data_IF_188965972560
#
_entry.id   IF_188965972560
#
_cell.length_a   1.000
_cell.length_b   1.000
_cell.length_c   1.000
_cell.angle_alpha   90.00
_cell.angle_beta   90.00
_cell.angle_gamma   90.00
#
_symmetry.space_group_name_H-M   'P 1'
#
loop_
_entity.id
_entity.type
_entity.pdbx_description
1 polymer ?
#
# COMPACT_ATOMS: atom_id res chain seq x y z
N UNK A 1 -14.38 24.14 24.90
CA UNK A 1 -13.99 23.36 23.79
C UNK A 1 -14.42 21.79 24.92
N UNK A 2 -15.31 21.39 23.88
CA UNK A 2 -15.48 19.62 24.80
C UNK A 2 -13.72 19.08 24.89
N UNK A 3 -13.30 18.49 25.70
CA UNK A 3 -12.31 17.52 26.08
C UNK A 3 -12.70 16.48 25.66
N UNK A 4 -13.03 15.55 24.81
CA UNK A 4 -13.08 14.75 24.30
C UNK A 4 -11.97 13.38 24.96
N UNK A 5 -10.81 13.70 24.94
CA UNK A 5 -10.02 12.71 25.92
C UNK A 5 -10.11 12.55 27.10
N UNK A 6 -10.96 12.76 28.06
CA UNK A 6 -11.19 12.41 29.61
C UNK A 6 -12.23 11.16 29.57
N UNK A 7 -13.28 11.08 28.28
CA UNK A 7 -14.00 10.24 28.92
C UNK A 7 -13.46 8.77 28.67
N UNK A 8 -13.86 7.91 29.73
CA UNK A 8 -13.12 6.36 30.04
C UNK A 8 -14.03 5.82 28.61
N UNK A 9 -13.23 5.15 27.85
CA UNK A 9 -13.92 3.98 27.10
C UNK A 9 -13.51 2.64 27.33
N UNK A 10 -14.70 2.13 27.75
CA UNK A 10 -14.15 0.19 27.78
C UNK A 10 -14.34 -0.02 26.56
N UNK A 11 -13.26 -0.26 26.18
CA UNK A 11 -12.82 -0.55 24.84
C UNK A 11 -12.04 -1.81 24.83
N UNK A 12 -12.53 -2.69 25.35
CA UNK A 12 -12.12 -4.20 25.71
C UNK A 12 -12.92 -5.12 25.04
N UNK A 13 -11.83 -5.84 24.28
CA UNK A 13 -12.53 -6.96 23.44
C UNK A 13 -12.92 -6.91 22.10
N UNK A 14 -12.20 -7.40 21.05
CA UNK A 14 -12.63 -7.43 19.53
C UNK A 14 -13.93 -7.47 19.43
N UNK A 15 -14.80 -8.81 19.74
CA UNK A 15 -16.19 -9.61 19.39
C UNK A 15 -16.83 -7.99 20.21
N UNK A 16 -16.78 -7.19 20.99
CA UNK A 16 -17.20 -6.03 21.35
C UNK A 16 -17.20 -4.55 20.12
N UNK A 17 -16.25 -4.76 19.89
CA UNK A 17 -15.74 -3.77 18.94
C UNK A 17 -16.68 -4.09 17.26
N UNK A 18 -16.97 -5.48 17.11
CA UNK A 18 -17.72 -5.64 15.74
C UNK A 18 -18.89 -5.73 16.44
N UNK A 19 -19.68 -6.23 17.59
CA UNK A 19 -21.27 -5.71 17.28
C UNK A 19 -21.69 -4.56 17.45
N UNK A 20 -20.75 -2.98 17.94
CA UNK A 20 -20.88 -2.16 18.04
C UNK A 20 -20.34 -1.15 16.47
N UNK A 21 -19.67 -2.46 15.81
CA UNK A 21 -19.62 -2.02 14.39
C UNK A 21 -20.85 -2.39 13.87
N UNK A 22 -21.61 -2.91 13.78
CA UNK A 22 -23.11 -3.65 13.31
C UNK A 22 -23.69 -2.78 13.59
N UNK A 23 -24.23 -2.45 15.17
CA UNK A 23 -24.95 -1.61 15.65
C UNK A 23 -24.66 -0.23 14.94
N UNK A 24 -23.77 0.46 14.74
CA UNK A 24 -23.70 1.87 13.96
C UNK A 24 -23.70 2.02 12.34
N UNK A 25 -23.56 0.29 11.95
CA UNK A 25 -24.40 0.88 10.40
C UNK A 25 -25.34 0.67 10.33
N UNK A 26 -26.17 -0.31 11.47
CA UNK A 26 -27.63 0.10 11.01
C UNK A 26 -28.27 1.00 11.37
N UNK A 27 -27.81 2.23 12.61
CA UNK A 27 -28.09 3.40 12.81
C UNK A 27 -27.97 4.01 11.84
N UNK A 28 -26.92 3.62 11.01
CA UNK A 28 -26.92 4.86 9.92
C UNK A 28 -27.62 4.37 8.48
N UNK A 29 -28.21 3.12 8.45
CA UNK A 29 -28.95 2.57 7.60
C UNK A 29 -28.23 2.25 6.44
N UNK A 30 -26.74 1.73 6.80
CA UNK A 30 -26.13 0.76 5.76
C UNK A 30 -26.03 -0.74 5.70
N UNK A 31 -25.87 -0.94 4.54
CA UNK A 31 -25.55 -0.45 3.16
C UNK A 31 -27.00 0.31 2.74
N UNK A 32 -26.34 1.25 2.14
CA UNK A 32 -27.37 2.26 1.13
C UNK A 32 -28.48 1.12 0.47
N UNK A 33 -29.67 1.85 0.07
CA UNK A 33 -30.71 0.64 -1.01
C UNK A 33 -30.31 1.06 -2.20
N UNK A 34 -30.33 0.08 -2.70
CA UNK A 34 -30.41 0.03 -4.02
C UNK A 34 -31.12 1.34 -5.16
N UNK A 35 -30.63 1.91 -5.84
CA UNK A 35 -31.31 2.57 -6.72
C UNK A 35 -30.39 2.60 -8.33
N UNK A 36 -29.71 1.62 -8.65
CA UNK A 36 -29.09 1.95 -9.94
C UNK A 36 -29.69 0.71 -11.03
N UNK A 37 -30.30 1.42 -12.00
CA UNK A 37 -31.05 0.22 -12.56
C UNK A 37 -30.12 -0.93 -13.43
N UNK A 38 -30.83 -2.11 -13.44
CA UNK A 38 -29.87 -3.01 -13.82
C UNK A 38 -29.94 -3.17 -15.36
N UNK A 39 -28.32 -2.78 -16.09
CA UNK A 39 -28.74 -3.05 -17.28
C UNK A 39 -28.17 -4.99 -17.72
N UNK A 40 -28.13 -4.57 -18.80
CA UNK A 40 -27.80 -5.97 -19.55
C UNK A 40 -27.30 -5.40 -20.88
N UNK A 41 -26.48 -6.18 -21.47
CA UNK A 41 -25.78 -6.37 -22.50
C UNK A 41 -25.59 -7.56 -22.84
N UNK A 42 -26.19 -7.97 -24.60
CA UNK A 42 -26.69 -9.10 -25.10
C UNK A 42 -27.27 -9.98 -24.28
N UNK A 43 -28.23 -9.45 -23.05
CA UNK A 43 -28.79 -10.22 -22.56
C UNK A 43 -28.47 -10.45 -20.74
N UNK A 44 -27.32 -10.14 -20.81
CA UNK A 44 -26.57 -10.89 -19.82
C UNK A 44 -26.41 -9.63 -18.86
N UNK A 45 -26.57 -9.14 -17.53
CA UNK A 45 -26.82 -8.29 -16.46
C UNK A 45 -25.07 -7.78 -16.91
N UNK A 46 -24.59 -6.42 -16.28
CA UNK A 46 -23.47 -5.41 -16.65
C UNK A 46 -23.76 -5.46 -15.12
N UNK A 47 -22.10 -5.56 -14.87
CA UNK A 47 -21.48 -4.54 -13.36
C UNK A 47 -21.57 -3.35 -13.50
N UNK A 48 -22.18 -2.72 -12.11
CA UNK A 48 -22.27 -1.44 -11.69
C UNK A 48 -20.60 -0.59 -12.03
N UNK A 49 -20.15 -1.46 -10.69
CA UNK A 49 -18.60 -1.05 -10.88
C UNK A 49 -17.44 -2.31 -10.89
N UNK A 50 -16.53 -2.03 -11.26
CA UNK A 50 -15.52 -3.64 -11.19
C UNK A 50 -14.24 -2.43 -10.47
N UNK A 51 -13.80 -3.17 -8.87
CA UNK A 51 -12.95 -2.35 -8.66
C UNK A 51 -11.31 -3.79 -8.66
N UNK A 52 -10.11 -3.14 -9.63
CA UNK A 52 -9.04 -4.12 -9.52
C UNK A 52 -7.96 -3.54 -8.20
N UNK A 53 -8.34 -4.33 -7.46
CA UNK A 53 -7.34 -4.34 -6.40
C UNK A 53 -8.03 -4.50 -4.78
N UNK A 54 -7.85 -5.76 -4.14
CA UNK A 54 -8.22 -5.84 -2.84
C UNK A 54 -7.82 -5.60 -1.75
N UNK A 55 -6.64 -4.56 -1.95
CA UNK A 55 -5.85 -3.92 -0.63
C UNK A 55 -7.11 -2.52 -0.58
N UNK A 56 -6.17 -2.01 0.62
CA UNK A 56 -6.79 -0.65 1.70
C UNK A 56 -7.66 -0.01 0.69
N UNK A 57 -7.20 0.37 0.11
CA UNK A 57 -7.86 1.41 -1.09
C UNK A 57 -9.50 0.95 -1.73
N UNK A 58 -9.19 -0.56 -2.42
CA UNK A 58 -10.22 -1.24 -3.18
C UNK A 58 -10.98 -1.42 -1.84
N UNK A 59 -10.83 -1.98 -0.65
CA UNK A 59 -11.87 -2.55 -0.25
C UNK A 59 -12.83 -0.89 0.42
N UNK A 60 -11.56 0.21 0.76
CA UNK A 60 -12.36 1.36 0.94
C UNK A 60 -13.42 1.95 -0.21
N UNK A 61 -13.14 1.68 -1.21
CA UNK A 61 -13.91 1.99 -2.57
C UNK A 61 -15.11 0.79 -2.55
N UNK A 62 -14.97 0.08 -2.26
CA UNK A 62 -15.93 -1.01 -2.01
C UNK A 62 -16.90 -0.66 -1.04
N UNK A 63 -16.53 -0.22 0.38
CA UNK A 63 -17.46 0.11 1.11
C UNK A 63 -18.23 1.62 0.91
N UNK A 64 -17.44 2.36 0.49
CA UNK A 64 -18.39 3.90 0.03
C UNK A 64 -19.21 3.35 -0.92
N UNK A 65 -18.90 2.91 -2.11
CA UNK A 65 -19.64 2.31 -2.98
C UNK A 65 -21.16 1.99 -2.57
N UNK A 66 -21.25 0.86 -1.76
CA UNK A 66 -22.22 0.00 -1.00
C UNK A 66 -23.14 0.92 -0.45
N UNK A 67 -22.32 1.85 0.39
CA UNK A 67 -22.79 2.87 1.43
C UNK A 67 -23.47 3.63 0.75
N UNK A 68 -23.30 3.96 -0.16
CA UNK A 68 -24.22 4.49 -1.35
C UNK A 68 -25.26 3.92 -2.28
N UNK A 69 -25.34 2.56 -1.67
CA UNK A 69 -26.04 1.59 -2.75
C UNK A 69 -26.38 1.35 -4.14
N UNK A 70 -24.82 1.63 -4.39
CA UNK A 70 -24.06 0.80 -5.94
C UNK A 70 -24.05 -0.78 -4.76
N UNK A 71 -24.91 -2.02 -5.81
CA UNK A 71 -25.25 -3.27 -5.55
C UNK A 71 -24.04 -4.44 -6.62
N UNK A 72 -24.37 -3.97 -7.81
CA UNK A 72 -23.66 -4.69 -8.82
C UNK A 72 -22.12 -4.17 -8.47
N UNK A 73 -21.83 -5.18 -7.23
CA UNK A 73 -20.17 -4.54 -7.21
C UNK A 73 -19.18 -5.30 -7.17
N UNK A 74 -17.73 -5.69 -8.10
CA UNK A 74 -17.12 -6.85 -7.88
C UNK A 74 -15.88 -6.33 -7.66
N UNK A 75 -15.16 -6.84 -6.44
CA UNK A 75 -13.82 -6.38 -6.20
C UNK A 75 -12.54 -7.50 -6.42
N UNK A 76 -11.68 -7.42 -7.36
CA UNK A 76 -11.41 -8.32 -8.05
C UNK A 76 -9.21 -8.18 -7.53
N UNK A 77 -9.00 -9.22 -6.75
CA UNK A 77 -7.44 -9.21 -6.34
C UNK A 77 -6.25 -10.64 -7.24
N UNK A 78 -5.57 -10.07 -7.65
CA UNK A 78 -4.55 -11.36 -7.96
C UNK A 78 -3.83 -11.92 -7.12
N UNK A 79 -3.56 -11.49 -5.77
CA UNK A 79 -3.37 -12.15 -4.74
C UNK A 79 -4.10 -12.70 -4.00
N UNK A 80 -3.37 -14.08 -3.65
CA UNK A 80 -4.27 -14.30 -2.66
C UNK A 80 -4.55 -14.14 -1.29
N UNK A 81 -5.80 -14.66 -0.71
CA UNK A 81 -6.31 -13.87 0.49
C UNK A 81 -5.39 -13.43 1.78
N UNK A 82 -5.02 -12.33 2.36
CA UNK A 82 -4.72 -12.39 3.23
C UNK A 82 -2.95 -11.60 2.60
N UNK A 83 -2.93 -12.03 1.68
CA UNK A 83 -1.20 -10.81 0.86
C UNK A 83 -2.03 -9.66 -0.24
N UNK A 84 -2.95 -9.34 0.17
CA UNK A 84 -3.77 -7.91 -0.73
C UNK A 84 -2.64 -6.80 -0.30
N UNK A 85 -2.01 -6.24 -1.58
CA UNK A 85 -0.91 -5.05 -1.25
C UNK A 85 0.44 -5.48 -0.92
N UNK A 86 1.35 -4.39 -0.68
CA UNK A 86 2.52 -4.41 -0.10
C UNK A 86 3.12 -5.12 1.09
N UNK A 87 1.48 -5.48 1.99
CA UNK A 87 2.01 -5.32 3.44
C UNK A 87 3.32 -6.71 4.16
N UNK A 88 2.66 -7.99 3.08
CA UNK A 88 3.49 -9.41 3.54
C UNK A 88 4.36 -9.76 2.20
N UNK A 89 4.27 -8.61 1.28
CA UNK A 89 4.63 -9.45 0.26
C UNK A 89 6.28 -8.63 -0.31
N UNK A 90 6.21 -7.62 -0.48
CA UNK A 90 7.43 -6.62 -1.07
C UNK A 90 7.77 -5.89 0.01
N UNK A 91 7.18 -5.22 0.89
CA UNK A 91 7.06 -4.15 1.50
C UNK A 91 8.34 -4.71 2.57
N UNK A 92 9.52 -4.13 2.71
CA UNK A 92 10.53 -4.49 4.07
C UNK A 92 10.92 -3.57 5.34
N UNK A 93 9.90 -3.10 4.89
CA UNK A 93 9.85 -1.57 6.14
C UNK A 93 9.52 -2.32 7.36
N UNK A 94 10.02 -2.50 8.71
CA UNK A 94 9.36 -3.15 9.85
C UNK A 94 8.12 -2.42 10.52
N UNK A 95 8.11 -1.36 10.37
CA UNK A 95 6.92 -0.34 10.69
C UNK A 95 6.64 0.93 10.08
N UNK A 96 5.24 0.79 9.79
CA UNK A 96 4.52 1.87 9.09
C UNK A 96 5.32 3.10 9.03
N UNK A 97 5.56 4.04 8.18
CA UNK A 97 6.10 5.31 8.04
C UNK A 97 4.77 6.65 8.50
N UNK A 98 3.85 6.68 8.17
CA UNK A 98 2.93 7.04 9.11
C UNK A 98 2.46 7.34 10.29
N UNK A 99 1.87 8.49 10.45
CA UNK A 99 1.68 8.28 12.50
C UNK A 99 0.77 7.54 12.32
N UNK A 100 0.32 6.61 13.61
CA UNK A 100 -0.18 6.04 13.96
C UNK A 100 -1.65 6.47 14.15
N UNK A 101 -1.73 7.70 14.50
CA UNK A 101 -3.12 8.09 14.37
C UNK A 101 -3.86 8.32 13.19
N UNK A 102 -3.67 7.98 11.85
CA UNK A 102 -4.01 8.00 10.57
C UNK A 102 -5.24 7.04 10.69
N UNK A 103 -7.16 7.33 10.30
CA UNK A 103 -8.05 7.20 10.17
C UNK A 103 -7.77 5.51 9.00
N UNK A 104 -6.90 5.89 8.30
CA UNK A 104 -6.87 4.23 7.59
C UNK A 104 -8.52 4.60 6.16
N UNK A 105 -8.85 3.51 6.10
CA UNK A 105 -9.88 2.89 5.44
C UNK A 105 -10.86 3.31 6.15
N UNK A 106 -10.80 4.16 7.14
CA UNK A 106 -12.30 4.21 8.08
C UNK A 106 -13.74 4.88 7.42
N UNK A 107 -13.34 5.66 6.37
CA UNK A 107 -14.48 6.09 5.41
C UNK A 107 -15.08 6.96 6.45
N UNK A 108 -14.98 7.80 7.79
CA UNK A 108 -15.34 8.57 8.80
C UNK A 108 -15.89 7.76 10.22
N UNK A 109 -15.69 6.36 9.70
CA UNK A 109 -16.66 5.43 10.85
C UNK A 109 -15.17 5.45 12.02
N UNK A 110 -15.38 6.04 13.36
CA UNK A 110 -14.57 5.96 14.42
C UNK A 110 -14.29 4.52 14.63
N UNK A 111 -15.20 3.47 14.87
CA UNK A 111 -15.50 1.96 15.18
C UNK A 111 -14.29 1.53 13.65
N UNK A 112 -13.96 1.98 12.66
CA UNK A 112 -13.23 1.20 11.71
C UNK A 112 -11.95 1.31 11.74
N UNK A 113 -11.30 2.57 12.87
CA UNK A 113 -10.26 3.03 12.70
C UNK A 113 -9.01 1.72 13.07
N UNK A 114 -7.82 1.82 12.87
CA UNK A 114 -6.82 1.02 13.46
C UNK A 114 -6.96 1.20 14.83
N UNK A 115 -6.92 2.66 15.59
CA UNK A 115 -7.06 2.83 16.90
C UNK A 115 -8.17 2.24 17.40
N UNK A 116 -9.47 2.26 17.18
CA UNK A 116 -9.88 1.02 17.61
C UNK A 116 -10.03 -0.03 17.65
N UNK A 117 -9.74 -0.50 16.90
CA UNK A 117 -9.07 -2.01 16.83
C UNK A 117 -8.12 -2.32 17.48
N UNK A 118 -7.08 -1.65 17.44
CA UNK A 118 -5.83 -2.13 18.55
C UNK A 118 -6.56 -2.01 19.83
N UNK A 119 -6.93 -0.80 20.20
CA UNK A 119 -7.50 -0.60 21.56
C UNK A 119 -8.65 -1.73 22.01
N UNK A 120 -9.14 -2.49 21.28
CA UNK A 120 -10.43 -3.26 21.66
C UNK A 120 -9.24 -5.05 21.86
N UNK A 121 -7.82 -4.82 21.46
CA UNK A 121 -7.29 -5.90 21.76
C UNK A 121 -6.35 -5.40 22.75
N UNK A 122 -5.82 -4.66 22.58
CA UNK A 122 -4.42 -4.62 23.95
C UNK A 122 -4.83 -3.56 24.97
N UNK A 123 -5.84 -2.94 24.98
CA UNK A 123 -6.08 -1.65 25.44
C UNK A 123 -5.41 -0.17 25.20
N UNK A 124 -6.04 0.91 25.86
CA UNK A 124 -5.60 2.48 25.63
C UNK A 124 -3.97 2.50 26.10
N UNK A 125 -3.70 1.95 27.20
CA UNK A 125 -2.50 2.03 27.73
C UNK A 125 -1.20 1.43 26.63
N UNK A 126 -1.68 0.46 26.04
CA UNK A 126 -0.72 -0.30 24.89
C UNK A 126 -0.79 0.91 24.03
N UNK A 127 -2.09 1.34 23.19
CA UNK A 127 -2.22 2.47 22.33
C UNK A 127 -1.40 3.59 22.61
N UNK A 128 -1.13 4.14 24.08
CA UNK A 128 -0.52 5.36 24.08
C UNK A 128 1.47 4.87 24.07
N UNK A 129 1.62 3.56 24.21
CA UNK A 129 3.04 2.92 24.34
C UNK A 129 3.17 2.48 22.88
N UNK A 130 2.73 2.57 22.12
CA UNK A 130 3.05 2.29 20.41
C UNK A 130 3.48 3.74 19.36
N UNK A 131 4.78 3.09 19.57
CA UNK A 131 5.43 4.42 18.52
C UNK A 131 4.09 4.39 17.30
N UNK A 132 4.96 3.14 16.37
CA UNK A 132 4.99 2.95 14.98
C UNK A 132 3.96 1.50 14.91
N UNK A 133 3.09 1.54 14.01
CA UNK A 133 2.37 0.41 13.67
C UNK A 133 3.38 -0.79 12.97
N UNK A 134 3.35 -1.99 13.34
CA UNK A 134 3.94 -3.00 13.19
C UNK A 134 3.38 -3.59 11.41
N UNK A 135 3.82 -3.57 10.64
CA UNK A 135 3.76 -3.80 9.25
C UNK A 135 2.91 -5.10 9.16
N UNK A 136 2.87 -6.09 9.55
CA UNK A 136 2.32 -7.20 9.63
C UNK A 136 1.11 -7.17 10.48
N UNK A 137 0.58 -6.44 11.84
CA UNK A 137 -0.28 -5.89 12.54
C UNK A 137 -1.00 -5.43 11.29
N UNK A 138 -0.84 -4.32 10.86
CA UNK A 138 -1.50 -3.19 9.59
C UNK A 138 -2.07 -4.59 9.13
N UNK A 139 -1.77 -5.21 8.60
CA UNK A 139 -2.30 -6.61 7.56
C UNK A 139 -3.03 -7.25 8.38
N UNK A 140 -2.78 -7.02 9.89
CA UNK A 140 -4.07 -7.91 10.55
C UNK A 140 -5.32 -7.39 10.88
N UNK A 141 -5.21 -6.20 11.15
CA UNK A 141 -5.93 -4.79 10.92
C UNK A 141 -7.04 -4.61 9.52
N UNK A 142 -6.35 -4.80 8.49
CA UNK A 142 -7.26 -4.86 7.19
C UNK A 142 -7.51 -6.25 6.59
N UNK A 143 -7.03 -7.43 7.65
CA UNK A 143 -8.63 -8.72 7.06
C UNK A 143 -9.83 -8.44 8.23
N UNK A 144 -9.20 -7.81 9.53
CA UNK A 144 -10.52 -7.65 9.96
C UNK A 144 -11.17 -6.73 9.88
N UNK A 145 -10.51 -5.40 8.97
CA UNK A 145 -11.73 -4.63 8.27
C UNK A 145 -12.44 -5.14 7.37
N UNK A 146 -11.78 -6.35 6.61
CA UNK A 146 -12.48 -6.69 5.37
C UNK A 146 -13.77 -8.28 6.02
N UNK A 147 -12.90 -8.45 7.20
CA UNK A 147 -13.92 -9.32 7.38
C UNK A 147 -15.14 -8.67 8.47
N UNK A 148 -15.33 -8.19 9.23
CA UNK A 148 -16.27 -7.15 9.86
C UNK A 148 -17.36 -6.47 8.66
N UNK A 149 -16.36 -6.02 7.76
CA UNK A 149 -17.66 -5.42 6.48
C UNK A 149 -17.84 -6.60 5.84
N UNK A 150 -17.70 -7.94 5.80
CA UNK A 150 -17.96 -8.82 4.85
C UNK A 150 -17.93 -8.55 3.44
N UNK A 151 -16.56 -7.79 3.18
CA UNK A 151 -16.12 -7.55 1.97
C UNK A 151 -15.87 -8.51 0.98
N UNK A 152 -16.44 -9.20 -0.55
CA UNK A 152 -16.45 -9.98 -1.11
C UNK A 152 -15.15 -10.50 -1.86
N UNK A 153 -13.54 -10.09 -1.16
CA UNK A 153 -12.25 -9.61 -2.49
C UNK A 153 -12.67 -11.03 -3.27
N UNK A 154 -12.77 -11.14 -4.25
CA UNK A 154 -12.11 -12.00 -5.25
C UNK A 154 -10.93 -12.19 -5.91
N UNK A 155 -9.86 -13.50 -5.35
CA UNK A 155 -8.86 -13.30 -4.86
C UNK A 155 -8.42 -14.25 -5.79
N UNK A 156 -6.82 -14.31 -6.53
CA UNK A 156 -5.88 -15.14 -6.92
C UNK A 156 -6.99 -15.02 -9.06
N UNK A 157 -7.31 -13.53 -9.24
CA UNK A 157 -7.87 -13.07 -10.23
C UNK A 157 -7.07 -12.28 -10.66
N UNK A 158 -6.65 -11.75 -11.92
CA UNK A 158 -5.49 -10.86 -12.47
C UNK A 158 -6.31 -10.47 -13.70
N UNK A 159 -6.87 -9.06 -13.86
CA UNK A 159 -7.30 -8.07 -14.93
C UNK A 159 -6.07 -7.67 -15.88
N UNK A 160 -5.99 -8.24 -16.84
CA UNK A 160 -4.98 -8.37 -17.96
C UNK A 160 -4.93 -7.35 -19.22
N UNK A 161 -6.63 -6.82 -19.19
CA UNK A 161 -6.74 -5.82 -20.43
C UNK A 161 -7.81 -5.41 -20.22
N UNK A 162 -8.19 -4.25 -20.25
CA UNK A 162 -9.48 -3.09 -20.26
C UNK A 162 -9.32 -2.79 -21.36
N UNK A 163 -10.39 -2.50 -22.02
CA UNK A 163 -10.92 -2.01 -23.67
C UNK A 163 -12.35 -1.39 -23.54
N UNK A 164 -12.42 -0.12 -24.11
CA UNK A 164 -13.77 0.46 -24.07
C UNK A 164 -14.28 -0.60 -25.05
N UNK A 165 -16.14 -0.88 -24.90
CA UNK A 165 -17.14 -1.65 -25.43
C UNK A 165 -18.41 -0.73 -25.31
N UNK A 166 -18.61 -0.08 -26.08
CA UNK A 166 -19.16 1.27 -26.62
C UNK A 166 -19.16 2.46 -25.22
N UNK A 167 -20.87 1.94 -24.76
CA UNK A 167 -19.95 3.24 -23.45
C UNK A 167 -20.06 2.39 -22.29
N UNK A 168 -19.23 1.27 -22.12
CA UNK A 168 -19.26 0.49 -21.12
C UNK A 168 -17.10 0.18 -21.30
N UNK A 169 -17.20 -0.99 -20.07
CA UNK A 169 -15.86 -1.24 -20.36
C UNK A 169 -16.16 -2.74 -20.40
N UNK A 170 -15.09 -3.15 -21.11
CA UNK A 170 -14.93 -4.60 -21.35
C UNK A 170 -13.45 -5.09 -20.39
N UNK A 171 -13.14 -5.88 -19.30
CA UNK A 171 -12.12 -6.18 -18.71
C UNK A 171 -11.89 -7.81 -19.37
N UNK A 172 -11.11 -8.02 -19.48
CA UNK A 172 -10.35 -9.91 -19.70
C UNK A 172 -9.66 -9.86 -18.85
N UNK A 173 -10.05 -11.16 -17.89
CA UNK A 173 -9.37 -11.52 -16.62
C UNK A 173 -9.02 -13.12 -16.78
N UNK A 174 -7.87 -13.59 -16.11
CA UNK A 174 -6.95 -14.51 -15.97
C UNK A 174 -6.82 -15.32 -14.26
N UNK A 175 -6.45 -16.60 -14.42
CA UNK A 175 -6.15 -16.85 -12.96
C UNK A 175 -7.09 -17.74 -12.51
N UNK A 176 -7.89 -17.90 -10.93
CA UNK A 176 -8.96 -18.51 -10.85
C UNK A 176 -9.79 -18.50 -11.00
N UNK A 177 -10.45 -17.57 -12.27
CA UNK A 177 -11.21 -17.58 -13.35
C UNK A 177 -11.00 -16.99 -14.24
N UNK A 178 -11.17 -17.12 -15.84
CA UNK A 178 -10.72 -16.74 -16.64
C UNK A 178 -12.01 -16.21 -17.62
N UNK A 179 -11.70 -14.89 -18.49
CA UNK A 179 -13.07 -14.53 -19.01
C UNK A 179 -12.93 -13.56 -19.61
N UNK A 180 -14.18 -12.50 -19.50
CA UNK A 180 -14.50 -11.20 -19.51
C UNK A 180 -15.38 -10.89 -18.73
N UNK A 181 -16.00 -9.33 -18.55
CA UNK A 181 -16.46 -8.80 -17.69
C UNK A 181 -16.79 -7.66 -17.95
N UNK A 182 -18.37 -7.55 -17.95
CA UNK A 182 -18.56 -5.51 -18.51
C UNK A 182 -18.96 -4.89 -17.45
N UNK A 183 -18.74 -3.47 -17.63
CA UNK A 183 -18.57 -2.89 -16.29
C UNK A 183 -19.12 -1.55 -16.74
N UNK A 184 -20.18 -0.37 -16.35
CA UNK A 184 -20.04 0.50 -16.68
C UNK A 184 -18.98 1.46 -16.15
N UNK A 185 -18.31 1.04 -15.04
CA UNK A 185 -17.29 1.91 -14.35
C UNK A 185 -15.91 1.06 -13.41
N UNK A 186 -14.92 1.58 -13.64
CA UNK A 186 -13.40 0.87 -13.45
C UNK A 186 -12.82 1.56 -11.84
N UNK A 187 -13.04 1.11 -11.08
CA UNK A 187 -12.05 1.39 -10.13
C UNK A 187 -10.67 0.91 -10.19
N UNK A 188 -9.75 1.65 -10.31
CA UNK A 188 -7.98 1.43 -10.51
C UNK A 188 -7.55 1.40 -9.19
N UNK A 189 -7.63 0.35 -7.85
CA UNK A 189 -6.83 0.72 -6.54
C UNK A 189 -5.86 -0.61 -6.62
N UNK A 190 -4.69 -0.06 -8.05
CA UNK A 190 -3.32 -1.37 -8.08
C UNK A 190 -2.68 -0.79 -7.68
N UNK A 191 -2.80 -0.29 -6.59
CA UNK A 191 -1.72 0.44 -5.89
C UNK A 191 -0.70 1.26 -6.62
N UNK A 192 0.12 1.69 -5.93
CA UNK A 192 1.15 2.56 -6.56
C UNK A 192 2.02 2.00 -7.51
N UNK A 193 2.48 0.76 -7.42
CA UNK A 193 3.21 -0.12 -8.78
C UNK A 193 1.77 -0.74 -9.82
N UNK A 194 0.89 -0.80 -10.06
CA UNK A 194 -0.01 -1.05 -11.04
C UNK A 194 -0.58 -0.27 -11.79
N UNK A 195 0.35 1.30 -12.00
CA UNK A 195 0.11 1.89 -13.07
C UNK A 195 1.91 2.12 -13.86
N UNK A 196 2.01 1.30 -13.34
CA UNK A 196 3.77 1.53 -14.01
C UNK A 196 4.61 0.00 -14.33
N UNK A 197 5.66 0.19 -14.28
CA UNK A 197 6.59 -1.22 -14.39
C UNK A 197 8.13 -0.74 -13.38
N UNK A 198 8.13 -1.72 -12.91
CA UNK A 198 9.72 -1.83 -12.02
C UNK A 198 10.76 -0.83 -12.93
N UNK A 199 11.34 0.02 -12.36
CA UNK A 199 11.95 1.29 -13.02
C UNK A 199 13.41 -0.15 -12.99
N UNK A 200 14.02 -0.82 -14.45
CA UNK A 200 15.33 -1.49 -14.12
C UNK A 200 16.10 -0.20 -15.14
N UNK A 201 17.38 0.04 -14.57
CA UNK A 201 18.33 0.52 -15.20
C UNK A 201 18.93 -0.24 -15.66
N UNK A 202 19.64 0.62 -17.20
CA UNK A 202 20.03 -0.33 -18.69
C UNK A 202 21.26 -0.96 -18.15
N UNK A 203 22.08 -0.56 -17.07
CA UNK A 203 23.63 -1.12 -16.58
C UNK A 203 22.99 -2.51 -16.29
N UNK A 204 21.85 -3.06 -15.60
CA UNK A 204 21.45 -4.11 -15.12
C UNK A 204 20.81 -5.15 -16.34
N UNK A 205 20.21 -4.60 -17.05
CA UNK A 205 19.46 -5.75 -18.14
C UNK A 205 20.55 -6.52 -19.00
N UNK A 206 21.57 -6.61 -19.09
CA UNK A 206 22.91 -7.08 -19.41
C UNK A 206 23.11 -8.70 -18.48
N UNK A 207 22.88 -8.03 -17.62
CA UNK A 207 23.10 -9.22 -16.64
C UNK A 207 22.42 -10.79 -16.67
N UNK A 208 22.68 -11.86 -15.79
CA UNK A 208 21.87 -12.49 -15.57
C UNK A 208 21.36 -12.27 -14.56
N UNK A 209 19.77 -13.06 -14.77
CA UNK A 209 18.85 -12.70 -13.74
C UNK A 209 18.79 -13.20 -12.83
N UNK A 210 19.89 -13.77 -11.84
CA UNK A 210 20.39 -14.95 -10.58
C UNK A 210 21.24 -13.75 -9.99
N UNK A 211 21.75 -12.86 -10.85
CA UNK A 211 22.56 -12.08 -10.04
C UNK A 211 21.72 -10.55 -9.72
N UNK A 212 20.35 -9.79 -10.02
CA UNK A 212 19.87 -9.22 -9.54
C UNK A 212 18.63 -9.08 -8.96
N UNK A 213 17.99 -8.41 -8.82
CA UNK A 213 16.67 -7.97 -8.06
C UNK A 213 16.39 -7.04 -8.19
N UNK A 214 14.76 -6.69 -7.82
CA UNK A 214 14.17 -4.77 -7.87
C UNK A 214 13.55 -5.35 -6.68
N UNK A 215 13.43 -4.29 -5.94
CA UNK A 215 12.73 -4.04 -4.86
C UNK A 215 11.30 -4.34 -4.64
N UNK A 216 10.70 -4.37 -6.09
CA UNK A 216 9.31 -4.83 -5.51
C UNK A 216 9.00 -6.96 -5.88
N UNK A 217 10.83 -7.30 -6.30
CA UNK A 217 10.53 -8.95 -6.50
C UNK A 217 10.26 -9.67 -5.12
N UNK A 218 10.33 -10.67 -4.87
CA UNK A 218 10.10 -11.78 -4.15
C UNK A 218 11.46 -12.14 -4.20
N UNK A 219 12.37 -11.70 -2.65
CA UNK A 219 13.58 -11.94 -2.86
C UNK A 219 14.04 -12.23 -1.71
N UNK A 220 14.81 -14.01 -1.98
CA UNK A 220 15.45 -15.23 -0.84
C UNK A 220 16.45 -13.67 0.00
N UNK A 221 16.15 -13.49 0.81
CA UNK A 221 17.42 -12.85 1.82
C UNK A 221 18.28 -13.67 2.36
N UNK A 222 17.85 -15.17 2.70
CA UNK A 222 18.66 -16.24 3.19
C UNK A 222 19.98 -16.68 2.27
N UNK A 223 19.52 -16.19 0.64
CA UNK A 223 20.29 -16.81 -0.13
C UNK A 223 21.63 -15.89 -0.44
N UNK A 224 21.49 -14.88 0.54
CA UNK A 224 22.59 -13.50 0.02
C UNK A 224 23.35 -13.74 1.22
N UNK A 225 23.26 -14.22 2.04
CA UNK A 225 24.28 -15.03 3.27
C UNK A 225 25.45 -15.01 2.50
N UNK A 226 26.87 -14.67 3.38
CA UNK A 226 27.76 -14.50 3.30
C UNK A 226 28.38 -14.14 1.51
N UNK A 227 27.42 -13.43 0.70
CA UNK A 227 27.38 -12.42 -0.34
C UNK A 227 28.02 -10.97 0.09
N UNK A 228 28.35 -10.57 -1.28
CA UNK A 228 28.73 -9.35 -1.17
C UNK A 228 27.46 -8.47 -2.01
N UNK A 229 26.54 -7.44 -1.13
CA UNK A 229 25.35 -7.17 -1.81
C UNK A 229 25.57 -5.61 -2.48
N UNK A 230 25.30 -5.33 -3.71
CA UNK A 230 25.73 -3.91 -4.23
C UNK A 230 23.90 -3.20 -4.10
N UNK A 231 23.65 -2.38 -3.71
CA UNK A 231 21.89 -1.72 -3.36
C UNK A 231 22.45 -0.14 -4.12
N UNK A 232 21.49 -0.13 -5.09
CA UNK A 232 21.70 0.54 -5.97
C UNK A 232 20.34 1.51 -4.92
N UNK A 233 21.20 2.97 -4.94
CA UNK A 233 20.12 4.32 -3.83
C UNK A 233 20.37 4.33 -2.99
N UNK A 234 19.17 5.35 -2.55
CA UNK A 234 19.60 5.53 -0.84
C UNK A 234 18.22 6.19 -0.69
N UNK A 235 16.90 5.55 -1.42
CA UNK A 235 15.82 5.91 -1.02
C UNK A 235 15.09 4.91 0.12
N UNK A 236 13.93 5.06 0.39
CA UNK A 236 13.21 3.86 1.86
C UNK A 236 13.54 2.67 1.31
N UNK A 237 13.40 2.17 0.07
CA UNK A 237 13.12 0.80 -0.56
C UNK A 237 14.72 0.21 -0.56
N UNK A 238 15.82 0.82 -1.37
CA UNK A 238 16.89 0.78 -1.08
C UNK A 238 17.39 0.59 0.12
N UNK A 239 17.29 1.21 1.24
CA UNK A 239 17.59 1.16 2.67
C UNK A 239 17.28 -0.21 3.50
N UNK A 240 15.77 -0.02 3.01
CA UNK A 240 14.99 -1.46 3.68
C UNK A 240 15.41 -2.71 3.29
N UNK A 241 15.78 -2.79 1.85
CA UNK A 241 16.37 -4.00 1.34
C UNK A 241 17.64 -4.31 1.50
N UNK A 242 18.35 -3.46 2.16
CA UNK A 242 19.51 -3.38 2.81
C UNK A 242 19.36 -3.66 3.85
N UNK A 243 19.21 -3.56 4.67
CA UNK A 243 18.70 -3.87 5.88
C UNK A 243 18.59 -5.54 6.09
N UNK A 244 17.67 -5.62 5.29
CA UNK A 244 17.14 -6.92 5.42
C UNK A 244 18.69 -7.64 4.66
N UNK A 245 19.19 -7.63 4.05
CA UNK A 245 20.05 -8.31 3.50
C UNK A 245 21.38 -9.02 4.43
N UNK A 246 21.60 -7.31 5.28
CA UNK A 246 22.37 -7.84 6.25
C UNK A 246 21.70 -8.34 7.45
N UNK A 247 20.62 -8.26 7.98
CA UNK A 247 20.11 -8.64 9.11
C UNK A 247 19.73 -10.30 8.66
N UNK A 248 20.03 -10.68 7.18
CA UNK A 248 20.33 -12.16 6.78
C UNK A 248 21.93 -12.64 6.75
N UNK A 249 23.10 -11.75 7.22
CA UNK A 249 23.78 -12.28 6.73
C UNK A 249 24.86 -12.16 5.82
N UNK A 250 24.31 -11.41 5.08
CA UNK A 250 25.39 -10.80 3.90
C UNK A 250 26.66 -10.47 4.21
N UNK A 251 27.80 -10.60 3.96
CA UNK A 251 28.95 -10.69 4.00
C UNK A 251 29.50 -9.07 3.70
N UNK A 252 29.03 -8.28 3.32
CA UNK A 252 29.36 -7.10 2.78
C UNK A 252 27.90 -6.20 2.08
N UNK A 253 27.41 -4.97 2.44
CA UNK A 253 26.54 -4.32 1.42
C UNK A 253 27.06 -2.92 1.34
N UNK A 254 26.77 -2.47 -0.06
CA UNK A 254 27.17 -1.65 -0.97
C UNK A 254 26.24 -0.46 -1.28
N UNK A 255 25.77 0.85 -0.97
CA UNK A 255 25.39 1.29 -1.65
C UNK A 255 25.63 2.21 -2.44
N UNK A 256 25.44 2.08 -3.86
CA UNK A 256 25.71 3.27 -5.00
C UNK A 256 24.99 4.32 -5.24
N UNK A 257 25.54 5.43 -4.94
CA UNK A 257 24.38 6.24 -4.91
C UNK A 257 24.91 7.65 -5.70
N UNK A 258 23.86 8.00 -6.64
CA UNK A 258 24.40 8.43 -7.69
C UNK A 258 24.18 10.31 -7.23
N UNK A 259 23.76 10.55 -6.25
CA UNK A 259 23.51 11.79 -4.84
C UNK A 259 24.92 11.83 -4.62
N UNK A 260 24.73 13.28 -4.37
CA UNK A 260 26.68 13.96 -3.25
C UNK A 260 26.02 13.57 -1.84
N UNK A 261 25.14 14.01 -1.65
CA UNK A 261 24.79 13.80 0.06
C UNK A 261 23.32 13.03 0.18
N UNK A 262 23.01 12.39 1.70
CA UNK A 262 22.02 11.84 1.43
C UNK A 262 20.79 13.03 2.41
N UNK A 263 19.49 12.66 1.67
CA UNK A 263 18.49 13.65 1.63
C UNK A 263 18.11 13.75 3.36
N UNK A 264 18.09 14.44 3.48
CA UNK A 264 17.69 15.46 5.11
C UNK A 264 16.28 15.71 5.35
N UNK A 265 15.96 16.16 4.50
CA UNK A 265 14.32 17.31 4.70
C UNK A 265 13.60 16.14 3.93
N UNK A 266 12.26 15.96 4.73
CA UNK A 266 11.08 15.46 4.16
C UNK A 266 9.98 16.42 3.89
N UNK A 267 9.98 16.70 2.65
CA UNK A 267 8.94 17.63 1.36
C UNK A 267 7.97 16.88 1.80
N UNK A 268 7.80 15.78 1.90
CA UNK A 268 6.28 15.41 1.80
C UNK A 268 5.31 15.73 3.13
N UNK A 269 6.24 15.81 4.07
CA UNK A 269 5.11 16.31 5.39
C UNK A 269 4.51 17.25 5.24
N UNK A 270 4.59 18.12 4.53
CA UNK A 270 4.14 19.60 4.08
C UNK A 270 2.49 19.37 3.49
N UNK A 271 3.02 17.90 2.29
CA UNK A 271 1.49 18.04 1.45
C UNK A 271 0.40 17.23 1.96
N UNK A 272 0.66 16.20 3.22
CA UNK A 272 -0.12 15.46 3.85
C UNK A 272 -0.89 16.64 4.81
N UNK A 273 -0.96 17.61 4.80
CA UNK A 273 -1.35 18.73 5.84
C UNK A 273 -3.07 18.50 5.38
N UNK A 274 -4.21 18.64 6.51
CA UNK A 274 -5.14 19.31 6.22
C UNK A 274 -5.72 20.10 4.80
N UNK A 275 -4.96 21.43 5.34
CA UNK A 275 -5.26 22.65 4.79
C UNK A 275 -4.57 22.31 2.89
N UNK A 276 -3.46 21.52 3.00
CA UNK A 276 -2.81 21.19 1.20
C UNK A 276 -3.91 20.32 0.69
N UNK A 277 -4.34 19.32 1.54
CA UNK A 277 -5.12 18.19 0.74
C UNK A 277 -6.64 18.79 0.18
N UNK A 278 -7.12 19.47 1.15
CA UNK A 278 -8.18 20.25 0.82
C UNK A 278 -8.23 21.54 -0.46
N UNK A 279 -6.99 22.06 -0.42
CA UNK A 279 -6.96 23.07 -1.06
C UNK A 279 -5.91 22.59 -3.11
N UNK A 280 -5.86 21.03 -2.38
CA UNK A 280 -4.97 20.79 -3.54
C UNK A 280 -5.88 20.79 -5.39
N UNK A 281 -7.65 20.39 -5.16
CA UNK A 281 -8.43 20.17 -6.50
C UNK A 281 -8.64 21.73 -7.21
N UNK A 282 -8.28 22.81 -6.14
CA UNK A 282 -8.32 23.58 -6.31
C UNK A 282 -7.69 24.38 -7.10
N UNK A 283 -6.15 24.22 -6.64
CA UNK A 283 -5.20 24.55 -7.53
C UNK A 283 -5.49 24.57 -8.96
N UNK A 284 -4.39 25.56 -9.66
CA UNK A 284 -4.39 25.54 -11.29
C UNK A 284 -3.12 24.79 -11.12
N UNK A 285 -3.44 23.61 -12.82
CA UNK A 285 -2.88 22.60 -13.40
C UNK A 285 -1.13 22.88 -13.22
N UNK A 286 -0.64 24.01 -13.14
CA UNK A 286 0.54 24.60 -13.10
C UNK A 286 1.16 24.18 -11.56
N UNK A 287 0.13 24.83 -11.23
CA UNK A 287 0.73 24.88 -9.15
C UNK A 287 0.56 23.28 -9.22
N UNK A 288 -0.53 22.70 -9.35
CA UNK A 288 -0.24 21.38 -8.81
C UNK A 288 1.35 20.15 -9.56
N UNK A 289 1.25 20.66 -11.02
CA UNK A 289 2.30 20.45 -11.19
C UNK A 289 3.75 20.73 -10.49
N UNK A 290 3.87 21.82 -9.89
CA UNK A 290 4.80 22.57 -10.05
C UNK A 290 5.35 22.17 -8.24
N UNK A 291 4.40 21.77 -7.38
CA UNK A 291 4.45 21.06 -6.52
C UNK A 291 4.78 19.47 -6.25
N UNK A 292 4.32 19.01 -7.07
CA UNK A 292 4.35 17.31 -7.15
C UNK A 292 5.94 17.42 -7.76
N UNK A 293 6.35 17.67 -9.06
CA UNK A 293 7.74 18.16 -9.53
C UNK A 293 8.43 18.37 -8.70
N UNK A 294 8.95 19.46 -7.86
CA UNK A 294 9.25 19.69 -6.65
C UNK A 294 9.40 18.47 -5.35
N UNK A 295 8.38 17.89 -5.36
CA UNK A 295 8.57 16.89 -4.21
C UNK A 295 8.87 15.54 -4.79
N UNK A 296 8.98 15.52 -6.14
CA UNK A 296 9.78 14.20 -6.25
C UNK A 296 10.84 14.31 -6.86
N UNK A 297 11.41 15.46 -7.50
CA UNK A 297 12.98 15.76 -7.46
C UNK A 297 13.93 16.13 -6.51
N UNK A 298 13.25 17.01 -5.42
CA UNK A 298 14.55 16.36 -4.16
C UNK A 298 14.24 15.31 -3.53
N UNK A 299 13.53 14.09 -3.41
CA UNK A 299 13.83 12.73 -2.51
C UNK A 299 13.26 13.12 -1.60
N UNK A 300 12.34 11.94 -0.89
CA UNK A 300 12.24 11.78 0.65
C UNK A 300 13.11 11.16 0.93
N UNK A 301 13.81 11.83 2.49
CA UNK A 301 15.35 10.95 3.44
C UNK A 301 14.35 9.37 3.62
N UNK A 302 15.25 8.61 3.34
CA UNK A 302 15.00 6.89 3.97
C UNK A 302 14.34 7.10 5.32
N UNK A 303 13.53 6.51 6.21
CA UNK A 303 12.63 6.56 7.32
C UNK A 303 14.59 5.98 8.35
N UNK A 304 14.20 7.10 9.74
CA UNK A 304 15.27 7.04 10.56
C UNK A 304 15.27 5.67 10.79
N UNK A 305 14.16 4.52 11.38
CA UNK A 305 14.31 3.43 11.58
C UNK A 305 15.21 2.42 10.86
N UNK A 306 14.60 3.16 9.14
CA UNK A 306 15.44 2.24 7.88
C UNK A 306 16.98 2.40 8.27
N UNK A 307 17.27 3.70 8.56
CA UNK A 307 18.46 3.96 8.29
C UNK A 307 19.62 3.63 9.65
N UNK A 308 19.09 3.57 10.34
CA UNK A 308 19.19 2.74 12.11
C UNK A 308 19.70 1.29 11.47
N UNK A 309 18.45 0.99 11.49
CA UNK A 309 18.81 -0.59 10.74
C UNK A 309 20.32 -1.27 9.88
N UNK A 310 20.46 -0.25 9.07
CA UNK A 310 21.96 -0.68 8.25
C UNK A 310 23.55 -0.19 9.30
N UNK A 311 22.76 1.05 10.04
CA UNK A 311 24.08 1.59 10.75
C UNK A 311 24.87 1.23 12.01
N UNK A 312 24.09 -0.19 12.06
CA UNK A 312 24.11 -0.91 13.03
C UNK A 312 25.28 -2.07 12.57
N UNK A 313 25.58 -1.74 11.76
CA UNK A 313 26.58 -2.83 10.93
C UNK A 313 27.26 -2.43 10.27
N UNK A 314 28.93 -3.01 10.77
CA UNK A 314 30.25 -2.06 10.36
C UNK A 314 30.96 -2.19 8.88
N UNK A 315 29.64 -3.34 8.61
CA UNK A 315 30.03 -3.93 6.97
C UNK A 315 28.87 -3.52 5.89
N UNK A 316 28.44 -2.23 6.18
CA UNK A 316 27.94 -1.53 5.11
C UNK A 316 28.52 0.00 4.98
N UNK A 317 28.11 0.12 3.60
CA UNK A 317 29.42 0.88 3.27
C UNK A 317 28.49 2.07 2.00
N UNK A 318 28.85 2.95 2.54
CA UNK A 318 27.66 4.55 1.25
C UNK A 318 28.85 4.74 -0.06
N UNK A 319 28.63 4.84 -0.89
CA UNK A 319 29.12 5.69 -1.69
C UNK A 319 28.01 6.82 -2.39
N UNK A 320 28.60 8.14 -2.01
CA UNK A 320 27.94 9.37 -2.56
C UNK A 320 29.09 9.74 -4.18
N UNK A 321 28.03 10.31 -4.98
CA UNK A 321 28.31 11.07 -6.01
C UNK A 321 28.82 9.67 -7.24
N UNK A 322 28.58 8.60 -6.86
CA UNK A 322 28.90 7.44 -7.72
C UNK A 322 27.52 7.54 -8.86
N UNK A 323 27.89 7.25 -10.23
CA UNK A 323 27.31 6.80 -11.42
C UNK A 323 27.35 5.83 -11.64
N UNK A 324 27.03 4.28 -11.66
CA UNK A 324 26.97 3.18 -12.36
C UNK A 324 26.69 3.25 -13.94
N UNK A 325 27.73 3.03 -14.44
CA UNK A 325 27.37 3.49 -16.21
C UNK A 325 27.44 2.02 -16.71
N UNK A 326 28.06 0.66 -15.83
CA UNK A 326 27.90 -0.29 -16.72
C UNK A 326 28.19 -1.55 -15.29
N UNK A 327 27.78 -2.87 -15.87
CA UNK A 327 27.63 -3.96 -15.21
C UNK A 327 28.21 -4.95 -15.59
N UNK A 328 29.37 -5.85 -14.78
CA UNK A 328 29.52 -7.11 -16.03
C UNK A 328 29.37 -8.30 -15.11
N UNK A 329 29.29 -9.48 -15.32
CA UNK A 329 29.13 -10.82 -14.91
C UNK A 329 30.98 -11.44 -15.15
N UNK A 330 31.43 -11.33 -14.21
CA UNK A 330 32.62 -12.28 -14.12
C UNK A 330 32.30 -13.42 -13.65
N UNK A 331 32.91 -14.76 -14.66
CA UNK A 331 32.70 -16.13 -14.52
C UNK A 331 33.84 -15.88 -13.32
N UNK A 332 33.23 -17.48 -12.40
CA UNK A 332 33.92 -17.65 -11.51
C UNK A 332 34.50 -18.72 -12.01
#
# INVERSE_FOLDING_TARGET
MIDFKSMPIDDQGLGRLEKRVTEALEFLCLPGKPWIPVRKHAGKPVEDVVIIGGGMVGMLAWFALQSAGVERLRILDQSQPGHEGPWLNYARMQTLRSPKQLTGPAFGHGLLTFQAWYRAQFGAADWQALDKIPRPMWMDYLKWYRDVLQIPVENGIRVDLVEPEDDLLRLTQSGAKSGTILTRKLVMATGRDGTGKPNIPAFVKGLPRSLWAHSADDIDFDALRDKRVAVIGVGASAVDNAAEALEHGAAEVRHLIRRQDMPTVNKMMGIGSPGFTAGYAAMSDEWRWRLMQYSFATQTPAPHGSTKRVSRHDNAFFHFGKTTVRTEAEAK
#
